data_IF_601210172204
#
_entry.id   IF_601210172204
#
_cell.length_a   1.000
_cell.length_b   1.000
_cell.length_c   1.000
_cell.angle_alpha   90.00
_cell.angle_beta   90.00
_cell.angle_gamma   90.00
#
_symmetry.space_group_name_H-M   'P 1'
#
loop_
_entity.id
_entity.type
_entity.pdbx_description
1 polymer ?
#
# COMPACT_ATOMS: atom_id res chain seq x y z
N UNK A 1 34.51 6.06 37.05
CA UNK A 1 34.07 4.94 36.62
C UNK A 1 32.64 4.68 36.54
N UNK A 2 31.99 3.56 35.85
CA UNK A 2 30.76 3.28 35.25
C UNK A 2 29.49 4.11 35.47
N UNK A 3 28.70 4.24 34.09
CA UNK A 3 28.62 2.46 33.61
C UNK A 3 27.18 3.05 32.78
N UNK A 4 27.38 3.45 31.45
CA UNK A 4 25.86 3.44 30.76
C UNK A 4 25.38 2.58 30.44
N UNK A 5 24.24 2.14 30.36
CA UNK A 5 23.13 1.16 29.84
C UNK A 5 21.71 1.20 30.26
N UNK A 6 21.04 2.48 29.10
CA UNK A 6 19.94 2.09 28.87
C UNK A 6 19.47 1.43 28.18
N UNK A 7 18.78 -0.19 28.48
CA UNK A 7 18.79 -1.31 27.77
C UNK A 7 17.43 -0.91 27.10
N UNK A 8 17.19 -0.36 26.23
CA UNK A 8 16.22 -0.93 25.33
C UNK A 8 15.09 -1.87 25.95
N UNK A 9 14.19 -1.86 26.09
CA UNK A 9 12.85 -2.91 25.85
C UNK A 9 11.89 -2.34 24.92
N UNK A 10 11.50 -2.17 23.71
CA UNK A 10 10.58 -1.77 22.96
C UNK A 10 9.53 -3.32 23.08
N UNK A 11 8.40 -2.73 23.62
CA UNK A 11 7.80 -3.75 23.45
C UNK A 11 6.17 -3.34 24.50
N UNK A 12 5.47 -2.47 24.05
CA UNK A 12 4.44 -2.13 24.68
C UNK A 12 3.20 -2.40 23.80
N UNK A 13 3.69 -3.71 23.69
CA UNK A 13 2.20 -4.61 23.00
C UNK A 13 1.68 -5.61 23.91
N UNK A 14 1.69 -5.27 25.22
CA UNK A 14 1.48 -6.25 26.87
C UNK A 14 0.54 -5.64 27.05
N UNK A 15 -0.94 -6.23 26.99
CA UNK A 15 -2.31 -6.12 27.51
C UNK A 15 -2.23 -6.61 28.89
N UNK A 16 -2.44 -6.24 29.77
CA UNK A 16 -2.46 -7.04 30.95
C UNK A 16 -4.01 -7.64 30.96
N UNK A 17 -3.65 -9.04 31.11
CA UNK A 17 -4.91 -9.66 30.95
C UNK A 17 -4.46 -10.36 32.56
N UNK A 18 -5.39 -11.07 33.39
CA UNK A 18 -5.35 -11.48 34.94
C UNK A 18 -4.57 -12.13 34.83
N UNK A 19 -3.94 -13.11 35.90
CA UNK A 19 -3.16 -13.77 36.47
C UNK A 19 -2.10 -13.81 35.37
N UNK A 20 -1.06 -13.27 34.87
CA UNK A 20 0.47 -14.16 35.05
C UNK A 20 0.86 -14.56 33.30
N UNK A 21 -0.35 -14.04 32.55
CA UNK A 21 0.08 -14.70 30.82
C UNK A 21 0.04 -13.79 29.96
N UNK A 22 1.44 -12.86 29.96
CA UNK A 22 1.74 -11.69 28.61
C UNK A 22 1.89 -12.56 27.39
N UNK A 23 1.02 -12.49 26.78
CA UNK A 23 1.02 -12.55 24.94
C UNK A 23 1.24 -11.53 24.82
N UNK A 24 3.10 -11.63 24.57
CA UNK A 24 3.69 -10.69 23.56
C UNK A 24 3.11 -11.24 22.00
N UNK A 25 2.33 -10.46 21.34
CA UNK A 25 2.13 -10.12 20.00
C UNK A 25 3.18 -10.00 19.38
N UNK A 26 4.66 -10.62 19.13
CA UNK A 26 5.99 -10.09 18.56
C UNK A 26 5.30 -9.29 17.08
N UNK A 27 5.94 -8.22 17.28
CA UNK A 27 5.57 -6.55 16.05
C UNK A 27 4.78 -7.29 15.02
N UNK A 28 5.90 -8.16 14.36
CA UNK A 28 6.24 -8.63 13.20
C UNK A 28 4.76 -9.59 13.05
N UNK A 29 4.25 -10.08 14.19
CA UNK A 29 3.24 -11.07 13.82
C UNK A 29 1.81 -10.00 13.96
N UNK A 30 1.86 -9.24 14.74
CA UNK A 30 0.75 -8.11 14.47
C UNK A 30 0.71 -7.81 13.17
N UNK A 31 1.78 -6.87 12.78
CA UNK A 31 1.66 -6.24 10.99
C UNK A 31 1.44 -7.43 10.39
N UNK A 32 1.91 -8.66 9.93
CA UNK A 32 0.78 -9.81 8.90
C UNK A 32 -0.10 -9.92 9.34
N UNK A 33 -0.86 -10.19 10.78
CA UNK A 33 -1.90 -10.46 10.88
C UNK A 33 -2.95 -9.05 10.46
N UNK A 34 -2.68 -7.92 10.63
CA UNK A 34 -3.46 -6.84 9.75
C UNK A 34 -3.13 -6.79 8.62
N UNK A 35 -2.28 -6.78 7.65
CA UNK A 35 -2.00 -6.90 6.49
C UNK A 35 -3.16 -8.05 5.89
N UNK A 36 -2.49 -9.24 6.18
CA UNK A 36 -3.58 -10.26 5.79
C UNK A 36 -4.86 -10.02 6.09
N UNK A 37 -5.20 -9.14 7.50
CA UNK A 37 -6.62 -8.86 7.20
C UNK A 37 -7.62 -7.67 7.04
N UNK A 38 -6.47 -6.65 6.63
CA UNK A 38 -6.95 -5.73 5.41
C UNK A 38 -6.86 -6.46 4.23
N UNK A 39 -6.17 -7.13 3.83
CA UNK A 39 -6.08 -7.75 2.35
C UNK A 39 -7.45 -8.54 2.07
N UNK A 40 -7.78 -9.39 3.03
CA UNK A 40 -9.26 -10.31 3.00
C UNK A 40 -10.33 -9.10 2.83
N UNK A 41 -10.69 -8.23 3.51
CA UNK A 41 -11.64 -7.04 3.20
C UNK A 41 -11.52 -6.43 2.40
N UNK A 42 -10.05 -5.69 2.09
CA UNK A 42 -10.23 -5.31 -0.11
C UNK A 42 -10.62 -6.36 -0.65
N UNK A 43 -10.11 -7.56 -0.79
CA UNK A 43 -10.58 -9.25 -2.00
C UNK A 43 -12.06 -8.95 -2.11
N UNK A 44 -12.64 -8.65 -0.69
CA UNK A 44 -14.19 -9.02 -1.03
C UNK A 44 -14.88 -7.90 -2.29
N UNK A 45 -14.43 -7.06 -2.52
CA UNK A 45 -14.95 -5.98 -3.71
C UNK A 45 -14.58 -6.21 -5.08
N UNK A 46 -15.06 -7.93 -5.29
CA UNK A 46 -14.54 -8.48 -6.37
C UNK A 46 -14.75 -7.32 -7.70
N UNK A 47 -15.86 -7.01 -7.60
CA UNK A 47 -16.47 -6.45 -9.23
C UNK A 47 -16.06 -5.11 -9.08
N UNK A 48 -15.36 -4.07 -8.45
CA UNK A 48 -14.78 -3.06 -7.93
C UNK A 48 -13.58 -3.48 -8.96
N UNK A 49 -12.56 -4.54 -8.54
CA UNK A 49 -11.25 -4.76 -9.21
C UNK A 49 -11.53 -5.03 -10.40
N UNK A 50 -12.32 -5.79 -10.66
CA UNK A 50 -12.92 -6.13 -12.09
C UNK A 50 -12.96 -5.36 -13.30
N UNK A 51 -13.93 -4.30 -12.76
CA UNK A 51 -13.85 -2.95 -13.77
C UNK A 51 -12.61 -2.09 -13.63
N UNK A 52 -11.77 -1.83 -12.38
CA UNK A 52 -10.36 -1.34 -12.58
C UNK A 52 -9.51 -2.33 -13.73
N UNK A 53 -9.23 -3.30 -13.57
CA UNK A 53 -8.37 -3.84 -14.23
C UNK A 53 -8.71 -3.54 -15.94
N UNK A 54 -10.20 -4.33 -16.22
CA UNK A 54 -10.15 -4.12 -17.59
C UNK A 54 -10.09 -2.39 -18.05
N UNK A 55 -10.88 -1.62 -17.16
CA UNK A 55 -10.42 0.23 -17.48
C UNK A 55 -9.05 0.09 -17.98
N UNK A 56 -8.26 0.00 -17.06
CA UNK A 56 -6.87 0.03 -16.96
C UNK A 56 -6.24 -0.64 -18.14
N UNK A 57 -6.34 -1.61 -18.28
CA UNK A 57 -6.17 -2.92 -19.32
C UNK A 57 -6.57 -1.76 -20.69
N UNK A 58 -7.89 -1.50 -20.87
CA UNK A 58 -8.31 -0.80 -21.95
C UNK A 58 -7.17 0.45 -22.35
N UNK A 59 -6.98 1.41 -21.48
CA UNK A 59 -6.62 2.38 -21.17
C UNK A 59 -4.85 2.15 -21.51
N UNK A 60 -4.71 0.80 -21.32
CA UNK A 60 -3.47 0.12 -21.55
C UNK A 60 -3.00 0.38 -23.04
N UNK A 61 -3.95 -0.46 -23.76
CA UNK A 61 -3.87 -0.96 -25.06
C UNK A 61 -4.00 0.58 -25.93
N UNK A 62 -4.86 1.60 -25.33
CA UNK A 62 -4.84 2.94 -25.97
C UNK A 62 -3.52 3.37 -26.47
N UNK A 63 -3.05 3.92 -25.01
CA UNK A 63 -1.52 4.19 -25.09
C UNK A 63 -0.39 3.08 -25.85
N UNK A 64 -0.39 2.15 -25.99
CA UNK A 64 0.43 1.22 -26.68
C UNK A 64 -0.23 1.08 -28.13
N UNK A 65 -1.83 1.86 -28.84
CA UNK A 65 -1.76 1.65 -30.28
C UNK A 65 -0.86 2.84 -30.51
N UNK A 66 -1.09 3.91 -29.50
CA UNK A 66 -0.73 5.63 -29.84
C UNK A 66 0.99 5.31 -30.12
N UNK A 67 1.58 4.73 -28.75
CA UNK A 67 2.98 4.84 -28.85
C UNK A 67 3.91 3.70 -30.08
N UNK A 68 2.93 2.56 -30.44
CA UNK A 68 3.02 2.25 -31.73
C UNK A 68 3.08 2.79 -33.36
N UNK A 69 2.38 3.88 -33.03
CA UNK A 69 2.06 4.59 -34.72
C UNK A 69 3.14 5.75 -34.19
N UNK A 70 3.28 6.11 -32.92
CA UNK A 70 4.53 7.33 -33.02
C UNK A 70 5.71 6.57 -33.53
N UNK A 71 6.16 5.68 -32.98
CA UNK A 71 7.09 4.96 -33.17
C UNK A 71 7.43 4.41 -34.41
N UNK A 72 6.44 4.03 -35.34
CA UNK A 72 6.41 3.55 -36.83
C UNK A 72 6.54 5.38 -37.23
N UNK A 73 5.89 6.16 -37.20
CA UNK A 73 6.62 7.43 -37.97
C UNK A 73 7.91 8.07 -37.41
N UNK A 74 7.97 7.73 -36.22
CA UNK A 74 10.07 8.40 -36.12
C UNK A 74 10.11 7.28 -35.06
N UNK A 75 11.02 6.77 -35.23
CA UNK A 75 11.93 5.41 -35.15
C UNK A 75 12.90 6.17 -34.63
N UNK A 76 13.14 5.26 -33.09
CA UNK A 76 14.46 5.96 -32.33
C UNK A 76 14.30 6.99 -31.58
N UNK A 77 12.86 7.23 -31.05
CA UNK A 77 12.96 8.72 -30.38
C UNK A 77 13.20 8.28 -28.53
N UNK A 78 14.64 9.44 -29.13
CA UNK A 78 15.07 9.32 -27.30
C UNK A 78 15.96 7.79 -26.73
N UNK A 79 17.14 7.69 -28.18
CA UNK A 79 17.71 6.29 -28.17
C UNK A 79 16.71 5.12 -27.26
N UNK A 80 15.65 5.17 -27.24
CA UNK A 80 14.65 4.37 -26.85
C UNK A 80 14.21 3.34 -27.82
N UNK A 81 14.07 2.15 -27.99
CA UNK A 81 13.64 1.22 -29.13
C UNK A 81 11.93 1.06 -28.43
N UNK A 82 11.15 0.57 -29.56
CA UNK A 82 9.46 0.34 -29.35
C UNK A 82 9.41 -0.63 -28.37
N UNK A 83 10.23 -1.75 -28.19
CA UNK A 83 9.58 -2.45 -27.29
C UNK A 83 10.09 -1.90 -26.28
N UNK A 84 10.97 -1.26 -25.77
CA UNK A 84 11.09 0.13 -24.36
C UNK A 84 10.19 0.99 -24.10
N UNK A 85 9.49 1.65 -24.76
CA UNK A 85 9.04 2.25 -24.59
C UNK A 85 7.02 2.26 -24.61
N UNK A 86 7.25 0.79 -25.25
CA UNK A 86 5.91 -0.01 -24.54
C UNK A 86 5.72 -0.86 -23.18
N UNK A 87 7.05 -1.28 -22.93
CA UNK A 87 7.43 -2.25 -21.57
C UNK A 87 7.27 -0.78 -20.48
N UNK A 88 7.63 0.52 -20.61
CA UNK A 88 7.25 1.85 -19.83
C UNK A 88 6.06 2.07 -19.49
N UNK A 89 5.40 1.96 -21.03
CA UNK A 89 3.84 2.15 -21.00
C UNK A 89 3.12 0.95 -19.79
N UNK A 90 3.29 -0.30 -20.05
CA UNK A 90 2.96 -1.38 -19.45
C UNK A 90 3.40 -0.97 -17.81
N UNK A 91 4.51 -0.95 -17.73
CA UNK A 91 5.20 -0.42 -16.12
C UNK A 91 4.11 0.80 -15.25
N UNK A 92 3.30 1.64 -15.85
CA UNK A 92 3.21 2.37 -15.86
C UNK A 92 1.40 2.00 -15.15
N UNK A 93 0.82 1.28 -16.28
CA UNK A 93 -0.20 0.50 -16.38
C UNK A 93 -0.50 -0.28 -14.82
N UNK A 94 0.62 -1.09 -14.32
CA UNK A 94 0.66 -1.82 -13.27
C UNK A 94 1.03 -1.02 -12.31
N UNK A 95 1.30 -0.02 -12.39
CA UNK A 95 1.46 0.56 -11.33
C UNK A 95 0.73 1.92 -10.74
N UNK A 96 -0.22 1.77 -11.13
CA UNK A 96 -1.59 2.82 -11.09
C UNK A 96 -2.39 2.28 -9.95
N UNK A 97 -2.89 1.43 -10.15
CA UNK A 97 -3.57 0.69 -9.18
C UNK A 97 -2.83 0.24 -7.58
N UNK A 98 -1.67 -0.06 -7.80
CA UNK A 98 -0.43 -0.22 -6.98
C UNK A 98 -0.54 0.66 -5.85
N UNK A 99 -0.21 1.80 -6.46
CA UNK A 99 0.12 3.31 -5.77
C UNK A 99 -1.09 3.70 -5.74
N UNK A 100 -2.25 3.22 -5.51
CA UNK A 100 -3.60 3.88 -5.55
C UNK A 100 -3.80 5.46 -6.25
N UNK A 101 -3.14 5.44 -7.09
CA UNK A 101 -3.04 6.86 -8.35
C UNK A 101 -4.54 7.54 -8.22
N UNK A 102 -5.85 6.06 -8.58
CA UNK A 102 -6.83 6.41 -9.27
C UNK A 102 -8.04 6.83 -7.84
N UNK A 103 -7.40 6.58 -6.96
CA UNK A 103 -8.15 6.85 -5.66
C UNK A 103 -8.49 5.77 -4.76
N UNK A 104 -9.28 5.29 -4.32
CA UNK A 104 -9.57 3.95 -3.01
C UNK A 104 -8.66 3.63 -2.13
N UNK A 105 -7.62 4.18 -2.21
CA UNK A 105 -6.81 3.70 -0.82
C UNK A 105 -6.91 4.53 0.28
N UNK A 106 -5.85 4.30 1.59
CA UNK A 106 -6.35 4.39 2.73
C UNK A 106 -6.78 5.82 3.04
N UNK A 107 -5.98 6.83 2.02
CA UNK A 107 -6.21 8.46 2.68
C UNK A 107 -7.88 8.91 2.82
N UNK A 108 -8.54 8.21 2.26
CA UNK A 108 -9.93 8.95 2.40
C UNK A 108 -10.53 8.26 3.55
N UNK A 109 -10.35 7.22 4.28
CA UNK A 109 -10.63 7.27 5.28
C UNK A 109 -9.76 7.45 6.52
N UNK A 110 -9.04 7.50 6.53
CA UNK A 110 -7.97 8.20 7.70
C UNK A 110 -8.00 9.93 7.75
N UNK A 111 -8.50 10.69 6.47
CA UNK A 111 -8.59 12.48 6.24
C UNK A 111 -10.22 12.15 7.48
N UNK A 112 -11.16 11.30 6.73
CA UNK A 112 -12.40 11.33 7.80
C UNK A 112 -12.18 11.40 9.15
N UNK A 113 -11.45 9.91 9.56
CA UNK A 113 -11.11 9.97 11.09
C UNK A 113 -10.38 11.31 11.54
N UNK A 114 -9.61 12.19 10.70
CA UNK A 114 -8.95 13.11 11.26
C UNK A 114 -10.54 14.31 11.50
N UNK A 115 -11.25 14.13 10.72
CA UNK A 115 -12.00 15.61 10.81
C UNK A 115 -13.08 15.48 11.71
N UNK A 116 -13.26 13.59 11.90
CA UNK A 116 -14.76 13.25 13.32
C UNK A 116 -13.85 13.41 14.26
N UNK A 117 -12.17 13.16 14.40
CA UNK A 117 -11.53 12.90 16.15
C UNK A 117 -11.58 11.59 16.27
N UNK A 118 -12.07 10.92 15.51
CA UNK A 118 -11.49 9.36 15.93
C UNK A 118 -10.21 8.53 15.69
N UNK A 119 -9.23 9.30 15.15
CA UNK A 119 -7.89 9.28 15.07
C UNK A 119 -7.73 9.54 16.40
N UNK A 120 -7.78 10.42 17.41
CA UNK A 120 -7.72 10.15 18.65
C UNK A 120 -7.77 8.79 19.61
N UNK A 121 -8.80 8.12 18.99
CA UNK A 121 -9.18 6.68 19.53
C UNK A 121 -7.65 5.65 19.84
N UNK A 122 -7.71 5.55 18.10
CA UNK A 122 -6.49 4.97 17.26
C UNK A 122 -5.00 5.06 17.81
N UNK A 123 -4.86 6.42 18.39
CA UNK A 123 -3.80 6.92 19.34
C UNK A 123 -3.64 6.25 20.90
N UNK A 124 -4.52 6.23 21.31
CA UNK A 124 -4.88 5.45 22.68
C UNK A 124 -4.45 3.86 22.71
N UNK A 125 -4.37 3.13 21.18
CA UNK A 125 -4.48 1.85 21.28
C UNK A 125 -3.19 1.60 21.74
N UNK A 126 -2.67 0.38 22.45
CA UNK A 126 -1.35 0.36 23.05
C UNK A 126 -0.51 -0.66 21.74
N UNK A 127 -0.78 -0.05 20.67
CA UNK A 127 0.17 -0.70 19.79
C UNK A 127 1.19 0.87 18.59
N UNK A 128 2.33 1.12 18.60
CA UNK A 128 3.00 1.72 18.80
C UNK A 128 3.21 2.15 16.94
N UNK A 129 2.47 3.41 16.51
CA UNK A 129 1.70 3.76 14.90
C UNK A 129 3.36 4.24 14.69
N UNK A 130 4.51 4.78 15.39
CA UNK A 130 5.48 5.74 14.61
C UNK A 130 7.15 4.86 14.61
N UNK A 131 7.01 3.83 14.60
CA UNK A 131 8.14 2.71 14.34
C UNK A 131 9.00 3.26 13.12
#
# INVERSE_FOLDING_TARGET
MAGRTVRALGSCASVADGPGRVVGVGAGRLYLTVAAGSFRRYATYRAGTAAGVFTNTVFGLILVCTYRALWEARPHLGGYGQGQALTYVWLGQALLSTLAIGGGGFEGEFMERIRTGDVAIDLYRPVDLQV
#
